data_IF_340313974521
#
_entry.id   IF_340313974521
#
_cell.length_a   1.000
_cell.length_b   1.000
_cell.length_c   1.000
_cell.angle_alpha   90.00
_cell.angle_beta   90.00
_cell.angle_gamma   90.00
#
_symmetry.space_group_name_H-M   'P 1'
#
loop_
_entity.id
_entity.type
_entity.pdbx_description
1 polymer ?
#
# COMPACT_ATOMS: atom_id res chain seq x y z
N UNK A 1 10.55 12.00 9.20
CA UNK A 1 11.58 12.48 8.48
C UNK A 1 11.75 11.65 6.76
N UNK A 2 11.63 12.57 5.93
CA UNK A 2 12.11 11.96 4.71
C UNK A 2 13.25 11.85 4.08
N UNK A 3 13.07 11.09 3.36
CA UNK A 3 14.89 10.77 3.01
C UNK A 3 15.13 8.87 2.77
N UNK A 4 16.29 8.74 2.27
CA UNK A 4 17.19 7.24 2.21
C UNK A 4 17.47 6.72 3.45
N UNK A 5 17.05 5.78 4.30
CA UNK A 5 17.75 4.97 5.43
C UNK A 5 18.39 4.12 4.95
N UNK A 6 19.21 3.73 5.33
CA UNK A 6 20.13 2.01 5.17
C UNK A 6 20.16 1.81 6.27
N UNK A 7 20.11 0.71 6.24
CA UNK A 7 20.89 -0.22 7.42
C UNK A 7 21.57 -1.15 6.46
N UNK A 8 23.04 -1.22 7.08
CA UNK A 8 23.98 -2.19 6.33
C UNK A 8 24.07 -3.33 6.61
N UNK A 9 23.89 -4.26 5.53
CA UNK A 9 23.76 -5.50 6.23
C UNK A 9 24.33 -6.66 5.15
N UNK A 10 25.17 -7.46 5.45
CA UNK A 10 25.47 -8.65 4.79
C UNK A 10 24.75 -9.48 4.22
N UNK A 11 23.62 -9.39 3.32
CA UNK A 11 22.73 -9.73 2.71
C UNK A 11 22.69 -10.39 1.31
N UNK A 12 21.73 -11.53 0.62
CA UNK A 12 22.23 -11.41 -0.97
C UNK A 12 21.16 -10.48 -1.62
N UNK A 13 19.79 -9.82 -0.65
CA UNK A 13 18.67 -9.19 -1.14
C UNK A 13 18.85 -8.41 -0.67
N UNK A 14 18.61 -6.76 -1.23
CA UNK A 14 17.63 -6.00 -1.07
C UNK A 14 15.96 -5.76 -0.12
N UNK A 15 15.85 -5.10 1.11
CA UNK A 15 14.39 -5.10 1.61
C UNK A 15 14.35 -3.39 1.59
N UNK A 16 12.89 -3.82 0.35
CA UNK A 16 12.76 -2.24 0.62
C UNK A 16 11.77 -1.77 1.26
N UNK A 17 11.55 -0.59 2.13
CA UNK A 17 10.18 -0.03 2.52
C UNK A 17 10.44 1.14 2.15
N UNK A 18 9.09 1.45 1.52
CA UNK A 18 8.44 3.25 1.26
C UNK A 18 7.88 3.57 1.98
N UNK A 19 7.70 4.55 2.96
CA UNK A 19 6.42 4.80 4.00
C UNK A 19 6.23 6.28 4.19
N UNK A 20 5.01 6.50 3.96
CA UNK A 20 4.20 8.49 4.45
C UNK A 20 3.09 7.73 5.41
N UNK A 21 3.09 9.07 6.53
CA UNK A 21 2.25 8.97 7.50
C UNK A 21 0.63 8.76 7.15
N UNK A 22 0.09 8.00 7.59
CA UNK A 22 -1.47 7.85 7.14
C UNK A 22 -2.60 8.45 9.04
N UNK A 23 -3.79 8.65 8.32
CA UNK A 23 -4.73 8.92 8.82
C UNK A 23 -4.99 8.01 10.28
N UNK A 24 -5.61 8.75 11.28
CA UNK A 24 -6.07 7.42 12.61
C UNK A 24 -7.55 7.34 12.05
N UNK A 25 -8.77 6.32 11.77
CA UNK A 25 -9.59 6.17 11.71
C UNK A 25 -10.51 6.39 12.65
N UNK A 26 -11.84 6.74 12.80
CA UNK A 26 -12.47 6.98 11.52
C UNK A 26 -11.85 8.34 10.83
N UNK A 27 -11.49 8.29 9.80
CA UNK A 27 -11.45 9.37 8.36
C UNK A 27 -11.84 9.02 7.27
N UNK A 28 -12.47 10.13 6.54
CA UNK A 28 -13.00 10.11 5.27
C UNK A 28 -12.18 9.31 3.96
N UNK A 29 -10.92 9.96 4.40
CA UNK A 29 -9.54 9.28 3.46
C UNK A 29 -9.88 7.90 3.52
N UNK A 30 -9.77 7.19 4.81
CA UNK A 30 -9.64 5.92 4.27
C UNK A 30 -10.16 5.24 3.58
N UNK A 31 -11.20 4.94 3.10
CA UNK A 31 -11.49 3.95 2.06
C UNK A 31 -11.33 4.40 0.91
N UNK A 32 -11.16 5.64 0.47
CA UNK A 32 -10.62 6.15 -0.82
C UNK A 32 -9.11 5.52 -0.75
N UNK A 33 -7.97 5.69 -0.30
CA UNK A 33 -7.15 5.25 -0.13
C UNK A 33 -6.32 3.99 -0.05
N UNK A 34 -7.66 2.88 0.75
CA UNK A 34 -7.80 1.63 0.49
C UNK A 34 -7.82 1.10 -0.58
N UNK A 35 -8.58 1.80 -1.97
CA UNK A 35 -9.44 1.64 -2.86
C UNK A 35 -7.94 1.62 -4.03
N UNK A 36 -7.40 3.11 -3.28
CA UNK A 36 -6.30 3.41 -4.12
C UNK A 36 -4.80 2.45 -4.12
N UNK A 37 -4.79 2.16 -2.71
CA UNK A 37 -3.63 1.57 -2.47
C UNK A 37 -3.51 0.01 -2.78
N UNK A 38 -5.00 -0.55 -2.67
CA UNK A 38 -5.50 -1.80 -3.52
C UNK A 38 -4.76 -2.05 -5.08
N UNK A 39 -5.27 -0.59 -5.82
CA UNK A 39 -5.37 -0.61 -7.20
C UNK A 39 -3.60 -0.47 -7.64
N UNK A 40 -2.82 0.29 -6.85
CA UNK A 40 -1.49 0.52 -6.82
C UNK A 40 -0.49 -0.79 -6.41
N UNK A 41 -0.52 -1.30 -5.46
CA UNK A 41 0.24 -2.54 -5.09
C UNK A 41 -0.23 -3.89 -4.20
N UNK A 42 -1.79 -4.03 -3.75
CA UNK A 42 -2.83 -4.39 -2.59
C UNK A 42 -3.04 -5.52 -3.33
N UNK A 43 -3.37 -5.48 -4.78
CA UNK A 43 -4.43 -6.32 -5.98
C UNK A 43 -3.71 -7.37 -5.78
N UNK A 44 -2.30 -7.89 -5.39
CA UNK A 44 -1.91 -9.03 -6.03
C UNK A 44 -1.71 -8.82 -7.54
N UNK A 45 -1.89 -10.07 -8.15
CA UNK A 45 -1.22 -10.24 -9.85
C UNK A 45 -1.73 -9.23 -10.74
N UNK A 46 -2.89 -8.39 -10.29
CA UNK A 46 -3.53 -7.46 -10.96
C UNK A 46 -3.65 -6.34 -10.76
N UNK A 47 -2.50 -5.89 -9.41
CA UNK A 47 -1.92 -4.17 -9.28
C UNK A 47 -0.95 -3.65 -10.11
N UNK A 48 -0.73 -2.52 -10.16
CA UNK A 48 0.41 -1.70 -11.17
C UNK A 48 1.70 -1.99 -10.63
N UNK A 49 2.06 -1.84 -9.37
CA UNK A 49 3.20 -2.57 -9.38
C UNK A 49 3.79 -3.58 -9.45
N UNK A 50 2.66 -4.44 -9.28
CA UNK A 50 3.21 -6.53 -9.64
C UNK A 50 3.53 -6.40 -11.32
N UNK A 51 2.34 -5.79 -12.02
CA UNK A 51 2.60 -6.17 -13.43
C UNK A 51 4.23 -4.93 -13.32
N UNK A 52 4.38 -3.94 -13.38
CA UNK A 52 5.10 -3.15 -13.47
C UNK A 52 6.87 -4.08 -12.75
N UNK A 53 6.66 -3.89 -11.61
CA UNK A 53 8.42 -4.30 -11.13
C UNK A 53 8.43 -5.92 -11.31
N UNK A 54 7.84 -6.87 -11.36
CA UNK A 54 7.53 -7.86 -11.07
C UNK A 54 7.49 -8.65 -12.37
N UNK A 55 6.29 -8.71 -12.92
CA UNK A 55 6.48 -9.74 -14.37
C UNK A 55 6.87 -8.59 -15.80
N UNK A 56 6.57 -7.75 -15.74
CA UNK A 56 7.75 -6.83 -16.93
C UNK A 56 9.26 -6.69 -16.37
N UNK A 57 9.31 -6.42 -15.42
CA UNK A 57 11.07 -6.24 -14.99
C UNK A 57 12.05 -7.17 -14.86
N UNK A 58 11.13 -8.36 -13.69
CA UNK A 58 11.47 -9.69 -13.05
C UNK A 58 12.16 -9.15 -11.84
N UNK A 59 12.05 -7.68 -11.33
CA UNK A 59 12.95 -7.28 -10.35
C UNK A 59 12.35 -7.98 -9.16
N UNK A 60 11.36 -8.58 -8.43
CA UNK A 60 10.52 -8.65 -7.20
C UNK A 60 9.75 -9.79 -7.79
N UNK A 61 10.16 -11.02 -6.31
CA UNK A 61 9.13 -12.00 -6.79
C UNK A 61 7.21 -11.29 -6.41
N UNK A 62 8.04 -10.61 -4.53
CA UNK A 62 6.68 -9.58 -5.14
C UNK A 62 6.68 -8.00 -3.93
N UNK A 63 5.44 -7.78 -4.44
CA UNK A 63 5.99 -6.05 -4.22
C UNK A 63 4.28 -5.61 -3.33
N UNK A 64 4.19 -5.05 -2.43
CA UNK A 64 3.31 -4.86 -2.15
C UNK A 64 2.58 -3.18 -1.27
N UNK A 65 1.73 -2.77 -1.61
CA UNK A 65 1.32 -1.62 -1.34
C UNK A 65 0.22 -1.47 -0.53
N UNK A 66 0.01 -0.59 1.13
CA UNK A 66 -1.04 -0.94 2.36
C UNK A 66 -1.12 0.80 2.36
N UNK A 67 -2.40 0.73 3.13
CA UNK A 67 -2.78 2.28 3.62
C UNK A 67 -3.51 1.30 5.13
N UNK A 68 -2.59 1.19 6.26
CA UNK A 68 -2.85 0.80 7.71
C UNK A 68 -4.32 1.25 8.20
N UNK A 69 -5.07 0.21 8.43
CA UNK A 69 -6.09 0.24 9.59
C UNK A 69 -6.11 0.65 10.61
N UNK A 70 -5.43 2.24 10.92
CA UNK A 70 -5.34 2.24 12.38
C UNK A 70 -6.11 2.93 13.42
N UNK A 71 -6.85 2.29 14.52
CA UNK A 71 -7.95 3.18 15.42
C UNK A 71 -6.92 4.09 16.77
N UNK A 72 -5.92 3.74 16.79
CA UNK A 72 -5.44 4.04 18.03
C UNK A 72 -4.37 5.41 17.71
N UNK A 73 -3.73 5.00 16.88
CA UNK A 73 -2.71 5.97 16.84
C UNK A 73 -2.94 6.33 15.29
N UNK A 74 -1.88 7.54 14.76
CA UNK A 74 -1.55 7.75 13.35
C UNK A 74 -0.66 6.66 12.62
N UNK A 75 -1.74 6.49 11.42
CA UNK A 75 -1.79 4.78 10.66
C UNK A 75 -0.14 5.51 9.54
N UNK A 76 -0.17 4.66 8.98
CA UNK A 76 0.99 4.86 7.68
C UNK A 76 0.69 4.23 5.97
N UNK A 77 0.77 4.44 5.20
CA UNK A 77 0.82 4.24 3.59
C UNK A 77 2.78 3.52 3.62
N UNK A 78 2.24 2.63 3.06
CA UNK A 78 3.95 1.75 2.44
C UNK A 78 3.75 1.07 1.68
N UNK A 79 4.47 0.90 0.73
CA UNK A 79 4.91 0.06 -0.12
C UNK A 79 6.17 -1.20 0.11
N UNK A 80 6.35 -2.34 0.32
CA UNK A 80 6.94 -3.13 0.48
C UNK A 80 7.63 -4.08 -0.67
N UNK A 81 9.05 -4.70 -0.89
CA UNK A 81 9.43 -5.67 -1.71
C UNK A 81 10.59 -6.06 -0.89
N UNK A 82 10.92 -7.33 -1.82
CA UNK A 82 12.39 -7.81 -1.70
C UNK A 82 12.76 -7.89 -3.27
N UNK A 83 14.17 -7.63 -3.36
CA UNK A 83 14.96 -7.67 -4.60
C UNK A 83 16.60 -7.80 -4.46
N UNK A 84 16.65 -8.00 -6.05
CA UNK A 84 18.39 -7.61 -5.69
C UNK A 84 19.38 -6.75 -5.65
N UNK A 85 19.66 -6.88 -4.79
CA UNK A 85 20.73 -5.52 -4.75
C UNK A 85 20.98 -4.57 -5.64
N UNK A 86 21.52 -5.05 -6.62
CA UNK A 86 22.11 -4.41 -8.26
C UNK A 86 20.60 -3.71 -8.70
N UNK A 87 19.47 -4.35 -8.42
CA UNK A 87 18.17 -3.78 -9.02
C UNK A 87 17.35 -2.72 -7.94
N UNK A 88 17.93 -2.67 -6.92
CA UNK A 88 17.51 -1.69 -6.20
C UNK A 88 16.84 -0.49 -6.38
N UNK A 89 17.87 0.25 -7.06
CA UNK A 89 17.56 1.54 -7.62
C UNK A 89 16.33 1.73 -8.93
N UNK A 90 16.52 0.71 -9.57
CA UNK A 90 15.70 0.35 -10.89
C UNK A 90 14.46 0.46 -10.30
N UNK A 91 14.85 -0.79 -9.42
CA UNK A 91 12.89 -0.86 -8.62
C UNK A 91 12.42 0.52 -8.03
N UNK A 92 12.92 0.73 -7.08
CA UNK A 92 12.30 2.65 -6.57
C UNK A 92 12.15 3.46 -7.58
N UNK A 93 12.94 3.35 -8.62
CA UNK A 93 12.71 4.58 -9.77
C UNK A 93 11.23 4.08 -10.51
N UNK A 94 11.17 2.47 -10.67
CA UNK A 94 9.59 2.42 -11.31
C UNK A 94 8.53 2.40 -10.61
N UNK A 95 8.93 2.11 -9.60
CA UNK A 95 7.65 2.46 -7.96
C UNK A 95 7.64 4.10 -8.39
N UNK A 96 8.37 4.65 -7.91
CA UNK A 96 7.95 6.38 -8.08
C UNK A 96 7.34 6.64 -9.40
N UNK A 97 7.82 6.29 -10.22
CA UNK A 97 7.13 6.48 -11.66
C UNK A 97 5.68 5.74 -11.55
N UNK A 98 5.37 4.63 -11.58
CA UNK A 98 4.06 4.27 -11.48
C UNK A 98 3.24 4.92 -10.45
N UNK A 99 3.68 5.35 -9.30
CA UNK A 99 2.97 6.23 -8.59
C UNK A 99 2.25 7.93 -8.99
N UNK A 100 3.32 8.19 -9.43
CA UNK A 100 3.19 9.61 -10.33
C UNK A 100 2.58 9.54 -11.61
N UNK A 101 2.53 8.37 -12.21
CA UNK A 101 1.78 7.98 -13.38
C UNK A 101 -0.29 7.91 -13.00
N UNK A 102 0.12 7.22 -11.53
CA UNK A 102 -1.56 6.95 -11.49
C UNK A 102 -2.36 8.15 -10.41
N UNK A 103 -1.32 9.00 -9.84
CA UNK A 103 -1.53 10.26 -9.45
C UNK A 103 -2.05 11.14 -10.63
N UNK A 104 -1.49 11.01 -12.01
CA UNK A 104 -1.70 12.21 -13.08
C UNK A 104 -3.04 11.65 -13.78
N UNK A 105 -3.31 10.62 -14.03
CA UNK A 105 -3.77 9.78 -15.37
C UNK A 105 -5.00 9.16 -14.37
N UNK A 106 -5.18 9.07 -13.31
CA UNK A 106 -6.30 7.92 -12.36
C UNK A 106 -6.22 6.95 -12.77
N UNK A 107 -7.46 5.84 -12.23
CA UNK A 107 -7.36 4.46 -12.65
C UNK A 107 -8.31 4.04 -13.58
N UNK A 108 -8.10 3.37 -14.49
CA UNK A 108 -8.78 2.58 -15.19
C UNK A 108 -10.56 2.23 -14.78
N UNK A 109 -11.40 2.21 -15.41
CA UNK A 109 -12.83 1.96 -14.95
C UNK A 109 -12.89 0.32 -14.77
N UNK A 110 -12.27 -0.24 -15.23
CA UNK A 110 -12.04 -1.73 -15.31
C UNK A 110 -11.30 -1.96 -13.70
N UNK A 111 -10.22 -0.76 -13.37
CA UNK A 111 -8.80 -1.53 -12.21
C UNK A 111 -9.88 -0.83 -10.71
N UNK A 112 -10.37 0.17 -11.14
CA UNK A 112 -11.96 0.64 -10.03
C UNK A 112 -12.60 -0.52 -9.88
N UNK A 113 -13.28 -1.07 -10.77
CA UNK A 113 -14.57 -1.86 -10.50
C UNK A 113 -14.12 -3.36 -10.13
N UNK A 114 -12.74 -3.76 -10.26
CA UNK A 114 -11.82 -4.70 -9.74
C UNK A 114 -11.68 -4.76 -8.45
N UNK A 115 -11.09 -3.63 -8.13
CA UNK A 115 -10.63 -3.37 -6.56
C UNK A 115 -11.57 -3.56 -5.69
N UNK A 116 -12.55 -2.65 -6.09
CA UNK A 116 -13.89 -2.75 -5.13
C UNK A 116 -14.73 -4.01 -5.09
N UNK A 117 -15.21 -4.53 -5.68
CA UNK A 117 -15.72 -6.27 -6.33
C UNK A 117 -14.39 -7.05 -5.34
N UNK A 118 -13.52 -6.65 -5.27
CA UNK A 118 -12.59 -7.73 -4.67
C UNK A 118 -12.45 -7.29 -3.31
N UNK A 119 -12.37 -6.28 -2.83
CA UNK A 119 -12.53 -5.47 -1.54
C UNK A 119 -13.63 -6.71 -0.71
N UNK A 120 -14.74 -6.17 -1.64
CA UNK A 120 -15.89 -6.61 -0.81
C UNK A 120 -15.95 -8.12 -0.95
N UNK A 121 -15.92 -8.77 -2.06
CA UNK A 121 -15.92 -9.97 -2.06
C UNK A 121 -14.74 -10.74 -0.85
N UNK A 122 -14.21 -9.76 -0.28
CA UNK A 122 -12.77 -10.59 1.06
C UNK A 122 -13.21 -10.49 2.18
N UNK A 123 -14.56 -9.53 2.20
CA UNK A 123 -15.19 -8.93 3.82
C UNK A 123 -15.80 -10.47 4.02
N UNK A 124 -17.18 -11.56 3.48
CA UNK A 124 -17.16 -12.45 4.28
C UNK A 124 -16.18 -13.62 5.29
N UNK A 125 -14.84 -13.65 4.02
CA UNK A 125 -14.01 -14.33 4.96
C UNK A 125 -13.29 -14.36 6.62
N UNK A 126 -13.62 -12.92 6.79
CA UNK A 126 -13.75 -12.61 8.11
C UNK A 126 -14.55 -12.96 9.38
N UNK A 127 -15.71 -14.25 8.89
CA UNK A 127 -16.56 -14.39 9.29
C UNK A 127 -16.59 -15.88 9.42
N UNK A 128 -15.50 -16.74 8.82
CA UNK A 128 -15.11 -18.10 8.22
C UNK A 128 -15.44 -18.71 9.30
N UNK A 129 -15.36 -18.55 11.18
CA UNK A 129 -15.54 -19.35 12.16
C UNK A 129 -16.10 -18.72 13.32
N UNK A 130 -16.50 -19.17 14.22
CA UNK A 130 -17.27 -18.45 15.52
C UNK A 130 -16.21 -17.91 16.18
N UNK A 131 -15.42 -18.27 15.82
CA UNK A 131 -14.14 -17.98 16.73
C UNK A 131 -13.73 -16.84 16.59
N UNK A 132 -13.30 -16.27 15.12
CA UNK A 132 -12.77 -15.48 14.03
C UNK A 132 -14.00 -14.15 14.35
N UNK A 133 -15.34 -14.49 14.45
CA UNK A 133 -16.47 -13.95 14.44
C UNK A 133 -16.08 -13.17 15.65
N UNK A 134 -16.33 -13.75 16.50
CA UNK A 134 -16.32 -13.21 18.14
C UNK A 134 -14.86 -11.98 18.02
N UNK A 135 -13.37 -12.78 17.72
CA UNK A 135 -12.36 -11.72 17.93
C UNK A 135 -13.14 -10.54 17.26
N UNK A 136 -13.48 -10.29 16.21
CA UNK A 136 -13.71 -9.34 14.86
C UNK A 136 -14.63 -8.16 15.94
N UNK A 137 -15.70 -8.54 16.53
CA UNK A 137 -16.99 -7.77 17.05
C UNK A 137 -16.09 -7.60 18.47
N UNK A 138 -15.41 -8.33 19.53
CA UNK A 138 -15.08 -7.72 20.52
C UNK A 138 -13.63 -6.61 20.16
N UNK A 139 -12.61 -7.08 19.27
CA UNK A 139 -11.80 -6.18 19.15
C UNK A 139 -12.48 -4.69 18.26
N UNK A 140 -14.24 -4.68 17.41
CA UNK A 140 -14.84 -3.51 17.23
C UNK A 140 -15.00 -3.20 18.53
N UNK A 141 -15.43 -3.70 19.48
CA UNK A 141 -15.93 -2.74 20.77
C UNK A 141 -15.38 -1.78 21.13
N UNK A 142 -13.82 -2.68 21.35
CA UNK A 142 -12.45 -2.05 22.03
C UNK A 142 -11.73 -1.31 20.83
N UNK A 143 -12.46 -0.92 20.23
CA UNK A 143 -11.61 -0.21 19.07
C UNK A 143 -12.85 1.52 18.66
N UNK A 144 -14.04 0.84 19.30
CA UNK A 144 -15.56 2.03 19.18
C UNK A 144 -15.60 2.15 17.70
N UNK A 145 -16.08 0.82 17.26
CA UNK A 145 -16.49 0.61 15.79
C UNK A 145 -17.92 0.74 15.65
N UNK A 146 -18.83 0.94 15.25
CA UNK A 146 -20.14 0.82 14.91
C UNK A 146 -20.78 -0.09 14.95
N UNK A 147 -21.81 -0.78 15.01
CA UNK A 147 -22.41 -2.09 14.97
C UNK A 147 -22.92 -2.32 13.26
N UNK A 148 -22.89 -1.10 12.77
CA UNK A 148 -22.88 -1.41 11.09
C UNK A 148 -22.19 -1.45 10.42
N UNK A 149 -20.96 -1.02 11.15
CA UNK A 149 -19.59 -1.39 10.50
C UNK A 149 -19.12 -1.65 9.37
N UNK A 150 -19.71 -2.92 9.12
CA UNK A 150 -19.42 -3.82 7.78
C UNK A 150 -20.43 -3.86 6.75
N UNK A 151 -21.36 -3.43 7.13
CA UNK A 151 -22.48 -2.23 6.25
C UNK A 151 -21.71 -1.04 5.27
N UNK A 152 -21.41 -0.57 6.54
CA UNK A 152 -20.70 0.54 5.89
C UNK A 152 -19.62 0.87 5.33
N UNK A 153 -18.99 0.16 5.46
CA UNK A 153 -17.98 -0.42 4.62
C UNK A 153 -17.59 -1.34 3.47
N UNK A 154 -18.89 -1.97 3.04
CA UNK A 154 -19.83 -2.07 1.20
C UNK A 154 -19.65 -0.85 1.18
N UNK A 155 -21.28 0.00 1.39
CA UNK A 155 -21.11 1.44 0.92
C UNK A 155 -20.02 2.47 0.76
N UNK A 156 -19.16 2.41 1.57
CA UNK A 156 -17.91 3.52 1.23
C UNK A 156 -16.73 3.25 0.13
N UNK A 157 -16.72 1.47 0.29
CA UNK A 157 -16.56 1.17 -0.45
C UNK A 157 -16.54 1.07 -1.90
N UNK A 158 -18.17 1.04 -2.15
CA UNK A 158 -19.05 1.07 -3.94
C UNK A 158 -18.98 2.70 -4.38
N UNK A 159 -18.73 3.54 -2.68
CA UNK A 159 -19.15 4.93 -2.84
C UNK A 159 -17.52 5.53 -3.75
N UNK A 160 -16.33 4.98 -4.09
CA UNK A 160 -15.29 5.25 -4.00
C UNK A 160 -14.92 5.73 -6.10
N UNK A 161 -14.63 7.07 -6.05
CA UNK A 161 -14.70 7.30 -6.98
C UNK A 161 -13.13 7.41 -7.79
N UNK A 162 -12.72 7.35 -9.39
CA UNK A 162 -11.92 7.62 -9.59
C UNK A 162 -10.89 9.08 -9.55
N UNK A 163 -11.45 9.55 -9.16
CA UNK A 163 -11.09 11.29 -8.22
C UNK A 163 -10.60 10.89 -7.60
N UNK A 164 -11.12 10.50 -6.63
CA UNK A 164 -10.78 10.49 -5.04
C UNK A 164 -9.77 9.28 -4.82
N UNK A 165 -9.50 8.31 -5.47
CA UNK A 165 -8.54 7.39 -5.87
C UNK A 165 -6.90 8.16 -6.39
N UNK A 166 -7.44 8.97 -7.26
CA UNK A 166 -5.84 9.91 -7.86
C UNK A 166 -5.84 11.40 -6.72
N UNK A 167 -6.69 11.26 -6.09
CA UNK A 167 -6.20 12.41 -5.35
C UNK A 167 -5.66 11.86 -4.13
N UNK A 168 -6.06 10.18 -3.69
CA UNK A 168 -5.45 10.04 -2.37
C UNK A 168 -3.97 9.48 -2.55
N UNK A 169 -3.89 9.05 -4.00
CA UNK A 169 -2.12 8.33 -4.46
C UNK A 169 -1.27 9.75 -4.35
N UNK A 170 -1.80 10.64 -4.80
CA UNK A 170 -1.02 12.35 -4.90
C UNK A 170 -0.89 13.01 -3.74
N UNK A 171 -1.62 12.55 -2.72
CA UNK A 171 -1.44 13.07 -1.19
C UNK A 171 -1.10 11.92 -0.09
N UNK A 172 -0.77 10.48 -0.51
CA UNK A 172 -0.52 9.71 0.68
C UNK A 172 0.60 8.99 0.26
N UNK A 173 1.05 8.86 -1.15
CA UNK A 173 1.57 8.12 -1.87
C UNK A 173 3.01 9.01 -2.64
N UNK A 174 2.96 10.35 -2.25
CA UNK A 174 3.72 11.31 -2.95
C UNK A 174 5.19 10.81 -2.45
N UNK A 175 6.23 9.99 -3.88
CA UNK A 175 7.55 9.57 -3.66
C UNK A 175 8.29 10.67 -2.80
N UNK A 176 8.05 12.02 -2.67
CA UNK A 176 9.08 13.15 -2.49
C UNK A 176 8.25 13.20 -0.56
N UNK A 177 7.61 12.82 -0.50
CA UNK A 177 7.04 12.78 1.04
C UNK A 177 7.30 11.52 1.79
N UNK A 178 7.83 10.43 0.92
CA UNK A 178 8.27 8.97 1.34
C UNK A 178 9.44 8.74 2.34
N UNK A 179 9.49 8.18 3.48
CA UNK A 179 10.82 7.66 3.88
C UNK A 179 11.01 6.73 3.14
N UNK A 180 12.09 6.26 2.57
CA UNK A 180 12.67 4.78 2.31
C UNK A 180 13.59 4.39 3.25
N UNK A 181 13.58 3.28 3.54
CA UNK A 181 14.02 2.35 4.63
C UNK A 181 14.35 1.11 3.23
N UNK A 182 16.30 0.79 3.42
CA UNK A 182 16.35 -0.40 2.96
C UNK A 182 17.60 -0.94 3.96
N UNK A 183 17.36 -2.43 3.49
CA UNK A 183 18.00 -3.13 4.14
C UNK A 183 19.06 -3.99 3.65
N UNK A 184 20.41 -3.83 3.59
CA UNK A 184 21.17 -4.22 2.52
C UNK A 184 22.38 -3.90 2.55
N UNK A 185 23.56 -4.54 1.91
CA UNK A 185 25.30 -3.79 1.75
C UNK A 185 25.02 -3.28 0.81
N UNK A 186 25.42 -2.21 1.69
CA UNK A 186 26.03 -1.01 1.19
C UNK A 186 26.68 -0.28 -0.14
N UNK A 187 27.75 -1.27 -0.70
CA UNK A 187 28.56 -1.59 -1.39
C UNK A 187 27.58 -1.73 -2.68
N UNK A 188 26.46 -2.39 -2.75
CA UNK A 188 25.98 -2.55 -3.95
C UNK A 188 24.71 -1.61 -4.41
N UNK A 189 24.83 -0.82 -3.00
CA UNK A 189 22.99 -0.03 -2.96
C UNK A 189 24.01 2.02 -3.78
N UNK A 190 24.94 2.27 -3.99
CA UNK A 190 25.36 3.28 -4.43
C UNK A 190 24.46 4.30 -5.34
N UNK A 191 23.91 3.72 -6.42
CA UNK A 191 23.16 4.04 -7.19
C UNK A 191 21.66 4.59 -6.91
N UNK A 192 21.34 4.45 -5.55
CA UNK A 192 20.03 4.64 -4.68
C UNK A 192 19.66 6.07 -4.44
N UNK A 193 20.57 6.83 -4.69
CA UNK A 193 21.09 8.05 -3.78
C UNK A 193 21.72 8.15 -2.26
N UNK A 194 21.58 9.26 -2.18
CA UNK A 194 22.32 10.11 -0.74
C UNK A 194 21.45 9.43 0.56
N UNK A 195 22.18 8.41 1.04
CA UNK A 195 21.76 8.17 2.41
C UNK A 195 21.67 9.15 3.36
N UNK A 196 20.21 9.34 4.22
CA UNK A 196 20.40 10.46 5.45
C UNK A 196 20.79 10.02 6.70
#
# INVERSE_FOLDING_TARGET
KTGIFLVDKDITQANIQMSAPFVKRPHPDYYPTAVASFILGGGSFSSRLMATVRSDNGLAYSIHSYAENSYRDQGRVFISLQTKVESAALAIDLIQKEIEKLAKEGPTDAELEQAKKTLIEGLPSLFDSPASTSILFAQGDLLGKKDSHYIDYVQEINAVTKEQVQQMIAKYFDPKKMAICIVGPESGLKDVGTFT
#
